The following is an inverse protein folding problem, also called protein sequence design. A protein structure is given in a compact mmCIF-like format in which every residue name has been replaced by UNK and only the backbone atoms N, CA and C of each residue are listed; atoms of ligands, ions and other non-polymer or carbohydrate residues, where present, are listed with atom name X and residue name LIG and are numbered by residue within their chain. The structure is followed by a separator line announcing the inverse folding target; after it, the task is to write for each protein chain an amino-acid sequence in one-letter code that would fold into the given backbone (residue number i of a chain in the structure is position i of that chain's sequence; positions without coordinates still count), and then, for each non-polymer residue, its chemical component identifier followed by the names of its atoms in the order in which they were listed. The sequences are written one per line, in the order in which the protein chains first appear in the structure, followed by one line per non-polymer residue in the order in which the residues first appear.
data_IF_049005099923
#
_entry.id   IF_049005099923
#
_cell.length_a   1.000
_cell.length_b   1.000
_cell.length_c   1.000
_cell.angle_alpha   90.00
_cell.angle_beta   90.00
_cell.angle_gamma   90.00
#
_symmetry.space_group_name_H-M   'P 1'
#
loop_
_entity.id
_entity.type
_entity.pdbx_description
1 polymer ?
#
# COMPACT_ATOMS: atom_id res chain seq x y z
N UNK A 1 -2.05 16.57 16.55
CA UNK A 1 -1.89 15.69 16.74
C UNK A 1 -2.12 14.72 15.45
N UNK A 2 -1.30 14.05 14.81
CA UNK A 2 -0.85 14.09 13.00
C UNK A 2 -1.84 12.69 13.42
N UNK A 3 -3.08 13.36 12.08
CA UNK A 3 -3.41 12.01 11.45
C UNK A 3 -3.34 11.09 10.47
N UNK A 4 -1.98 11.66 10.04
CA UNK A 4 -1.27 10.36 9.20
C UNK A 4 0.12 9.57 9.91
N UNK A 5 0.37 8.12 9.35
CA UNK A 5 1.18 7.50 10.15
C UNK A 5 2.64 8.57 10.10
N UNK A 6 3.30 7.98 10.97
CA UNK A 6 5.09 8.57 11.15
C UNK A 6 5.68 8.45 9.89
N UNK A 7 7.03 8.86 9.81
CA UNK A 7 7.86 8.13 8.78
C UNK A 7 8.53 7.70 9.36
N UNK A 8 8.62 6.25 8.97
CA UNK A 8 8.91 5.03 9.61
C UNK A 8 8.82 3.57 8.88
N UNK A 9 8.99 2.66 9.16
CA UNK A 9 8.66 1.32 8.73
C UNK A 9 7.66 0.72 9.05
N UNK A 10 6.23 0.31 8.08
CA UNK A 10 5.17 -0.51 8.48
C UNK A 10 5.03 -1.73 7.98
N UNK A 11 4.32 -2.82 8.34
CA UNK A 11 3.72 -3.05 7.68
C UNK A 11 2.36 -3.14 7.11
N UNK A 12 2.45 -3.16 6.39
CA UNK A 12 0.98 -2.69 5.67
C UNK A 12 -0.33 -3.80 5.48
N UNK A 13 -1.28 -4.07 6.25
CA UNK A 13 -2.35 -5.06 6.59
C UNK A 13 -3.02 -4.87 6.05
N UNK A 14 -4.24 -5.52 5.69
CA UNK A 14 -5.53 -4.62 4.74
C UNK A 14 -6.57 -4.81 6.64
N UNK A 15 -7.38 -4.14 6.72
CA UNK A 15 -7.79 -3.76 7.60
C UNK A 15 -9.10 -4.79 8.48
N UNK A 16 -9.07 -5.17 7.71
CA UNK A 16 -10.49 -6.99 8.00
C UNK A 16 -9.42 -8.08 8.04
N UNK A 17 -8.58 -8.18 8.48
CA UNK A 17 -7.39 -8.72 8.49
C UNK A 17 -6.56 -8.45 10.11
N UNK A 18 -6.36 -7.20 9.90
CA UNK A 18 -5.96 -6.91 11.15
C UNK A 18 -6.02 -7.13 12.61
N UNK A 19 -4.67 -7.67 13.22
CA UNK A 19 -5.41 -8.26 14.76
C UNK A 19 -6.01 -9.92 14.77
N UNK A 20 -5.99 -10.60 13.41
CA UNK A 20 -5.71 -11.57 13.59
C UNK A 20 -4.55 -12.60 13.43
N UNK A 21 -4.32 -14.04 13.95
CA UNK A 21 -3.62 -14.34 14.22
C UNK A 21 -2.53 -14.63 12.71
N UNK A 22 -3.24 -14.46 11.66
CA UNK A 22 -1.70 -14.60 10.17
C UNK A 22 -2.89 -13.03 9.50
N UNK A 23 -2.84 -11.97 10.18
CA UNK A 23 -2.70 -11.01 8.81
C UNK A 23 -2.57 -10.96 7.80
N UNK A 24 -3.37 -10.36 6.64
CA UNK A 24 -3.35 -10.53 5.48
C UNK A 24 -2.51 -9.10 5.24
N UNK A 25 -1.49 -9.49 4.73
CA UNK A 25 -0.06 -8.01 4.27
C UNK A 25 0.45 -8.03 3.19
N UNK A 26 0.59 -6.78 3.01
CA UNK A 26 1.73 -6.34 1.50
C UNK A 26 3.18 -7.10 1.77
N UNK A 27 3.14 -8.06 0.73
CA UNK A 27 4.59 -9.31 0.66
C UNK A 27 4.84 -8.75 -0.34
N UNK A 28 7.01 -8.42 -0.62
CA UNK A 28 6.94 -8.56 -2.07
C UNK A 28 7.43 -10.17 -1.93
N UNK A 29 6.86 -10.49 -3.51
CA UNK A 29 7.40 -11.82 -4.15
C UNK A 29 8.86 -11.67 -4.73
N UNK A 30 9.69 -12.34 -4.15
CA UNK A 30 10.94 -12.10 -5.23
C UNK A 30 10.88 -13.06 -5.83
N UNK A 31 10.19 -14.12 -5.84
CA UNK A 31 10.24 -15.15 -7.35
C UNK A 31 9.38 -14.71 -8.43
N UNK A 32 8.53 -14.06 -8.03
CA UNK A 32 7.40 -13.32 -9.10
C UNK A 32 7.63 -11.79 -9.78
N UNK A 33 8.33 -11.22 -8.69
CA UNK A 33 8.74 -9.87 -8.79
C UNK A 33 7.77 -8.96 -8.33
N UNK A 34 6.80 -8.84 -8.10
CA UNK A 34 5.46 -8.58 -7.51
C UNK A 34 5.71 -8.49 -6.35
N UNK A 35 4.16 -7.51 -5.97
CA UNK A 35 3.46 -6.90 -4.28
C UNK A 35 2.44 -7.56 -4.60
N UNK A 36 2.11 -8.50 -3.43
CA UNK A 36 1.30 -9.10 -3.40
C UNK A 36 0.82 -9.40 -1.62
N UNK A 37 -0.26 -9.90 -1.53
CA UNK A 37 -0.53 -9.98 -0.18
C UNK A 37 -0.20 -11.88 0.26
N UNK A 38 0.61 -11.89 1.02
CA UNK A 38 0.67 -13.82 1.32
C UNK A 38 0.46 -13.75 2.64
N UNK A 39 -1.12 -14.53 3.12
CA UNK A 39 -0.46 -14.86 4.53
C UNK A 39 0.63 -14.83 5.33
N UNK A 40 0.35 -14.48 6.48
CA UNK A 40 2.08 -15.05 7.63
C UNK A 40 2.81 -14.47 6.95
N UNK A 41 3.14 -13.59 5.77
CA UNK A 41 4.21 -12.89 5.32
C UNK A 41 4.06 -11.86 5.08
N UNK A 42 4.86 -11.12 5.76
CA UNK A 42 5.06 -9.60 5.97
C UNK A 42 6.34 -8.98 5.23
N UNK A 43 6.37 -8.16 4.36
CA UNK A 43 7.65 -6.97 4.15
C UNK A 43 7.05 -5.77 4.56
N UNK A 44 8.08 -5.63 5.10
CA UNK A 44 8.31 -3.78 5.41
C UNK A 44 8.85 -3.04 4.84
N UNK A 45 7.87 -1.64 4.81
CA UNK A 45 8.00 -0.68 3.48
C UNK A 45 7.99 0.62 4.47
N UNK A 46 9.18 1.51 4.51
CA UNK A 46 9.30 2.31 4.62
C UNK A 46 8.38 3.56 3.95
N UNK A 47 7.76 4.46 4.71
CA UNK A 47 6.61 5.38 4.16
C UNK A 47 7.55 6.65 4.48
N UNK A 48 7.50 7.48 3.19
CA UNK A 48 8.18 8.93 3.76
C UNK A 48 7.34 9.94 2.68
N UNK A 49 6.83 11.48 3.73
CA UNK A 49 5.77 12.12 2.62
C UNK A 49 6.50 13.07 1.64
N UNK A 50 6.52 13.49 0.68
CA UNK A 50 6.46 14.44 -0.20
C UNK A 50 5.39 15.89 0.39
N UNK A 51 4.26 15.33 0.96
CA UNK A 51 3.72 16.54 1.26
C UNK A 51 2.47 15.81 2.61
N UNK A 52 3.04 15.84 3.67
CA UNK A 52 2.27 15.22 5.03
C UNK A 52 1.04 15.82 5.20
N UNK A 53 0.84 17.23 4.94
CA UNK A 53 -0.63 17.76 5.06
C UNK A 53 -1.51 17.23 4.49
N UNK A 54 -0.99 17.21 3.10
CA UNK A 54 -2.16 16.39 2.30
C UNK A 54 -1.75 14.87 2.26
N UNK A 55 -1.56 14.05 3.09
CA UNK A 55 -0.87 12.49 3.24
C UNK A 55 -0.54 12.29 1.79
N UNK A 56 0.61 13.19 0.94
CA UNK A 56 1.09 12.58 -0.20
C UNK A 56 2.35 11.31 0.10
N UNK A 57 2.47 10.65 -0.37
CA UNK A 57 3.33 9.92 0.00
C UNK A 57 4.35 9.27 -0.40
N UNK A 58 5.30 8.18 -0.46
CA UNK A 58 6.50 6.87 -1.26
C UNK A 58 6.57 6.01 -0.39
N UNK A 59 6.20 5.06 -0.97
CA UNK A 59 6.59 3.51 -0.18
C UNK A 59 8.21 3.14 -1.06
N UNK A 60 9.19 2.64 0.39
CA UNK A 60 10.25 1.97 -0.27
C UNK A 60 10.47 0.89 0.67
N UNK A 61 10.77 -0.18 -0.15
CA UNK A 61 11.53 -1.16 0.48
C UNK A 61 13.07 -0.95 1.03
N UNK A 62 12.95 -0.98 2.26
CA UNK A 62 13.97 -0.71 3.48
C UNK A 62 15.48 -1.22 2.71
N UNK A 63 15.41 -2.75 2.34
CA UNK A 63 16.47 -3.66 1.81
C UNK A 63 17.41 -2.85 0.88
N UNK A 64 16.07 -2.97 -0.74
CA UNK A 64 16.55 -2.89 -1.88
C UNK A 64 16.57 -1.14 -2.09
N UNK A 65 16.24 -0.28 -1.70
CA UNK A 65 16.05 1.00 -1.98
C UNK A 65 14.94 1.11 -3.52
N UNK A 66 14.13 0.28 -3.35
CA UNK A 66 13.01 0.27 -4.50
C UNK A 66 12.04 0.64 -4.34
N UNK A 67 11.32 1.41 -4.87
CA UNK A 67 9.63 2.24 -4.46
C UNK A 67 8.49 0.70 -4.86
N UNK A 68 7.50 0.80 -3.74
CA UNK A 68 6.55 0.22 -4.36
C UNK A 68 5.79 0.86 -5.64
N UNK A 69 5.20 0.68 -6.73
CA UNK A 69 4.42 0.60 -7.37
C UNK A 69 3.22 -0.11 -8.00
N UNK A 70 2.20 0.61 -8.30
CA UNK A 70 1.60 -0.12 -9.55
C UNK A 70 1.87 0.77 -11.11
N UNK A 71 2.65 0.06 -11.54
CA UNK A 71 3.19 0.86 -13.16
C UNK A 71 1.07 0.27 -13.71
N UNK A 72 1.61 1.53 -15.20
CA UNK A 72 0.37 1.61 -16.04
C UNK A 72 0.53 0.67 -16.80
N UNK A 73 1.49 0.40 -17.24
CA UNK A 73 2.30 -0.59 -18.40
C UNK A 73 2.19 -2.36 -18.04
N UNK A 74 2.10 -2.22 -17.23
CA UNK A 74 1.97 -3.83 -16.42
C UNK A 74 0.60 -4.34 -16.38
N UNK A 75 0.16 -5.05 -15.97
CA UNK A 75 -0.72 -5.57 -15.80
C UNK A 75 -1.59 -4.93 -14.75
N UNK A 76 -1.41 -3.92 -13.95
CA UNK A 76 -1.41 -2.83 -13.05
C UNK A 76 -1.20 -3.78 -11.72
N UNK A 77 -0.17 -4.33 -11.73
CA UNK A 77 0.16 -5.48 -10.82
C UNK A 77 1.26 -5.01 -10.36
N UNK A 78 0.83 -4.55 -8.35
CA UNK A 78 2.29 -3.62 -7.55
C UNK A 78 3.88 -4.51 -7.85
N UNK A 79 4.66 -3.74 -7.89
CA UNK A 79 6.07 -4.21 -7.96
C UNK A 79 7.19 -3.19 -7.77
N UNK A 80 8.62 -3.53 -7.60
CA UNK A 80 9.55 -2.52 -7.19
C UNK A 80 9.63 -2.36 -8.37
N UNK A 81 9.80 -0.62 -8.54
CA UNK A 81 11.05 0.11 -9.50
C UNK A 81 11.89 1.18 -9.05
N UNK A 82 12.37 1.27 -10.10
CA UNK A 82 13.26 2.32 -9.36
C UNK A 82 13.31 3.84 -9.20
N UNK A 83 12.00 4.35 -9.74
CA UNK A 83 11.66 5.33 -10.06
C UNK A 83 10.03 5.99 -8.59
N UNK A 84 10.19 6.45 -7.89
CA UNK A 84 9.16 6.83 -7.13
C UNK A 84 7.87 6.77 -7.44
N UNK A 85 6.84 5.97 -7.25
CA UNK A 85 5.24 6.48 -7.49
C UNK A 85 5.04 7.04 -5.78
N UNK A 86 4.15 7.94 -6.26
CA UNK A 86 3.13 9.12 -4.95
C UNK A 86 1.87 8.61 -5.00
N UNK A 87 1.37 8.34 -4.45
CA UNK A 87 0.10 8.05 -3.37
C UNK A 87 -0.35 9.22 -2.26
N UNK A 88 -1.59 9.12 -2.26
CA UNK A 88 -1.84 9.71 -0.63
C UNK A 88 -2.63 8.96 -0.16
N UNK A 89 -2.59 9.11 1.11
CA UNK A 89 -3.24 8.56 2.45
C UNK A 89 -5.00 9.08 2.24
N UNK A 90 -5.81 8.96 2.40
CA UNK A 90 -7.08 9.43 3.17
C UNK A 90 -7.56 8.36 4.24
N UNK A 91 -7.59 9.12 5.69
CA UNK A 91 -8.25 8.21 6.45
C UNK A 91 -9.76 7.69 6.44
N UNK A 92 -10.22 6.34 7.12
CA UNK A 92 -11.26 6.01 7.05
C UNK A 92 -11.39 5.62 8.07
N UNK A 93 -12.71 5.20 8.93
CA UNK A 93 -12.83 4.64 10.41
C UNK A 93 -11.96 2.99 10.49
N UNK A 94 -11.53 2.82 9.72
CA UNK A 94 -10.58 1.36 10.12
C UNK A 94 -9.44 1.41 9.41
N UNK A 95 -8.90 2.67 9.03
CA UNK A 95 -7.33 2.88 8.79
C UNK A 95 -7.16 4.23 7.33
N UNK A 96 -6.51 3.64 6.50
CA UNK A 96 -6.63 4.37 5.45
C UNK A 96 -7.01 3.89 3.92
N UNK A 97 -7.61 4.37 3.15
CA UNK A 97 -7.29 4.20 1.74
C UNK A 97 -6.33 4.50 1.01
N UNK A 98 -5.35 4.03 0.16
CA UNK A 98 -4.69 4.68 -0.60
C UNK A 98 -4.93 4.74 -1.97
N UNK A 99 -5.09 6.12 -2.65
CA UNK A 99 -5.06 6.47 -3.84
C UNK A 99 -4.18 7.20 -4.54
N UNK A 100 -4.36 7.07 -5.56
CA UNK A 100 -3.79 8.28 -6.70
C UNK A 100 -4.67 8.83 -7.70
N UNK A 101 -4.07 9.71 -8.80
CA UNK A 101 -4.81 10.68 -9.76
C UNK A 101 -3.85 9.77 -11.31
N UNK A 102 -4.40 9.42 -11.81
CA UNK A 102 -3.70 9.25 -13.49
C UNK A 102 -4.90 9.79 -14.31
N UNK A 103 -4.60 10.52 -15.09
CA UNK A 103 -5.62 11.11 -16.11
C UNK A 103 -6.42 11.52 -15.83
N UNK A 104 -6.27 12.39 -14.92
CA UNK A 104 -7.80 12.80 -14.10
C UNK A 104 -8.91 11.94 -13.60
N UNK A 105 -8.31 10.62 -13.42
CA UNK A 105 -9.18 9.25 -12.70
C UNK A 105 -8.82 9.32 -11.45
N UNK A 106 -9.07 8.81 -10.76
CA UNK A 106 -8.95 8.51 -8.81
C UNK A 106 -9.31 7.46 -8.95
N UNK A 107 -7.89 6.23 -8.80
CA UNK A 107 -7.91 5.40 -8.68
C UNK A 107 -7.41 4.77 -7.10
N UNK A 108 -7.69 3.28 -6.68
CA UNK A 108 -7.41 3.63 -5.34
C UNK A 108 -6.72 1.98 -5.07
N UNK A 109 -5.61 2.01 -4.28
CA UNK A 109 -4.82 0.31 -4.48
C UNK A 109 -6.26 -0.78 -3.74
N UNK A 110 -6.04 -2.03 -3.79
CA UNK A 110 -6.91 -3.03 -3.38
C UNK A 110 -6.60 -3.90 -3.99
N UNK A 111 -6.55 -5.22 -3.32
CA UNK A 111 -6.92 -6.55 -3.81
C UNK A 111 -7.70 -6.94 -4.82
N UNK A 112 -7.23 -7.76 -6.13
CA UNK A 112 -7.68 -8.13 -6.87
C UNK A 112 -8.61 -9.73 -6.30
N UNK A 113 -9.13 -10.42 -6.84
CA UNK A 113 -9.88 -11.96 -6.69
C UNK A 113 -8.62 -12.73 -6.43
N UNK A 114 -7.61 -12.35 -7.07
CA UNK A 114 -6.43 -13.19 -6.03
C UNK A 114 -5.74 -13.31 -5.81
N UNK A 115 -5.97 -11.63 -4.93
CA UNK A 115 -5.29 -11.12 -3.51
C UNK A 115 -3.74 -10.69 -4.32
N UNK A 116 -3.56 -10.21 -5.54
CA UNK A 116 -2.89 -9.50 -6.12
C UNK A 116 -3.18 -7.82 -5.76
N UNK A 117 -2.25 -7.03 -5.33
CA UNK A 117 -2.58 -5.42 -5.15
C UNK A 117 -2.20 -5.11 -6.41
N UNK A 118 -3.55 -4.38 -6.52
CA UNK A 118 -3.86 -3.62 -7.88
C UNK A 118 -4.64 -1.88 -7.84
N UNK A 119 -4.69 -1.43 -8.51
CA UNK A 119 -5.29 -0.31 -8.69
C UNK A 119 -6.58 -0.12 -9.35
N UNK A 120 -7.81 0.15 -9.19
CA UNK A 120 -8.84 0.46 -9.93
C UNK A 120 -9.85 2.13 -9.94
N UNK A 121 -10.35 2.70 -10.58
CA UNK A 121 -11.44 3.55 -10.01
C UNK A 121 -12.66 2.70 -9.02
N UNK A 122 -13.20 3.94 -8.62
CA UNK A 122 -13.68 3.37 -7.70
C UNK A 122 -15.41 2.74 -8.22
N UNK A 123 -15.45 3.27 -9.01
CA UNK A 123 -16.60 2.59 -10.14
C UNK A 123 -16.43 0.86 -10.32
N UNK A 124 -15.86 0.58 -10.71
CA UNK A 124 -15.13 -0.93 -10.65
C UNK A 124 -14.88 -1.86 -9.22
N UNK A 125 -14.91 -1.05 -7.52
CA UNK A 125 -14.44 -1.67 -6.76
C UNK A 125 -16.30 -1.44 -5.91
N UNK A 126 -16.33 -3.04 -5.08
CA UNK A 126 -17.60 -3.01 -4.89
C UNK A 126 -17.12 -2.24 -3.64
N UNK A 127 -16.29 -2.16 -2.88
CA UNK A 127 -15.84 -1.26 -1.59
C UNK A 127 -14.23 -0.91 -1.58
N UNK A 128 -14.03 -0.02 -1.09
CA UNK A 128 -12.52 0.87 -1.04
C UNK A 128 -11.79 0.20 -0.14
N UNK A 129 -10.83 -0.69 -0.25
CA UNK A 129 -10.09 -1.08 0.86
C UNK A 129 -9.11 -0.19 1.71
N UNK A 130 -9.56 -0.49 2.62
CA UNK A 130 -8.85 0.03 4.08
C UNK A 130 -7.85 -0.44 4.50
N UNK A 131 -6.52 -0.08 5.25
CA UNK A 131 -5.33 -0.63 5.03
C UNK A 131 -4.93 0.31 6.52
N UNK A 132 -4.19 -1.18 7.16
CA UNK A 132 -3.79 -0.30 8.32
C UNK A 132 -1.98 -0.43 8.08
N UNK A 133 -1.52 0.68 9.08
CA UNK A 133 -0.09 0.64 9.26
C UNK A 133 0.57 0.34 10.12
N UNK A 134 0.82 -1.06 10.11
CA UNK A 134 1.18 -1.46 11.56
C UNK A 134 2.90 -1.29 11.74
N UNK A 135 3.23 -0.50 12.64
CA UNK A 135 4.69 -0.30 12.48
C UNK A 135 5.75 -1.31 12.90
N UNK A 136 6.65 -1.52 12.16
CA UNK A 136 7.51 -2.50 12.51
C UNK A 136 8.14 -2.75 13.60
N UNK A 137 8.73 -1.44 14.53
CA UNK A 137 9.14 -1.54 15.72
C UNK A 137 7.86 -0.60 16.71
N UNK A 138 7.15 -1.07 16.98
CA UNK A 138 5.87 -0.90 17.74
C UNK A 138 6.39 -1.74 19.08
N UNK A 139 6.87 -0.58 20.15
CA UNK A 139 7.80 -0.57 21.43
C UNK A 139 6.03 -0.75 22.41
#
# INVERSE_FOLDING_TARGET
MTEFPDEQDYYLCTSESYGTIQPISMAFDEDEGVIRVIPGKKTAWTVQYIDREKGIYKAMHPKSGLHAAIPEDSDRLASHVEEPQYWTLQKTNGGFNIRRVVNGEELYAHLDSEGMLTASPKSKLKEIQSWVFQPVNAV
#
